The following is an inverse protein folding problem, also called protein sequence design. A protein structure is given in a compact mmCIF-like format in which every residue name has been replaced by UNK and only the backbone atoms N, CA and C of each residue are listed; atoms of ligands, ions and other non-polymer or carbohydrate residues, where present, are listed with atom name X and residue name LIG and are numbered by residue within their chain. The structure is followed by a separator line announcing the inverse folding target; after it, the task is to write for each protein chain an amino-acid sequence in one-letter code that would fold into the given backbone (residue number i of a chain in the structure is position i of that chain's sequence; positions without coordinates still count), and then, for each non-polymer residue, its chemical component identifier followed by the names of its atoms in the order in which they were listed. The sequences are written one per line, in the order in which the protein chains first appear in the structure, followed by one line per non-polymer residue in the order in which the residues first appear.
data_IF_155505027915
#
_entry.id   IF_155505027915
#
_cell.length_a   1.000
_cell.length_b   1.000
_cell.length_c   1.000
_cell.angle_alpha   90.00
_cell.angle_beta   90.00
_cell.angle_gamma   90.00
#
_symmetry.space_group_name_H-M   'P 1'
#
loop_
_entity.id
_entity.type
_entity.pdbx_description
1 polymer ?
#
# COMPACT_ATOMS: atom_id res chain seq x y z
N UNK A 1 24.22 18.51 14.78
CA UNK A 1 24.40 17.22 14.08
C UNK A 1 23.33 16.73 15.33
N UNK A 2 23.09 16.62 16.85
CA UNK A 2 22.53 15.97 17.23
C UNK A 2 21.26 16.18 17.58
N UNK A 3 20.53 17.58 17.04
CA UNK A 3 19.14 18.04 17.11
C UNK A 3 18.32 17.52 15.79
N UNK A 4 19.10 17.18 14.53
CA UNK A 4 18.91 16.82 13.57
C UNK A 4 18.04 15.41 13.21
N UNK A 5 19.11 14.36 14.30
CA UNK A 5 19.02 13.29 14.36
C UNK A 5 18.21 12.80 14.71
N UNK A 6 17.61 13.62 16.38
CA UNK A 6 16.26 13.31 17.05
C UNK A 6 15.03 13.98 16.63
N UNK A 7 15.30 14.91 15.70
CA UNK A 7 14.11 15.19 14.76
C UNK A 7 13.79 13.81 13.84
N UNK A 8 14.59 13.48 13.07
CA UNK A 8 14.70 12.36 12.16
C UNK A 8 14.08 11.35 12.81
N UNK A 9 14.64 10.59 13.91
CA UNK A 9 13.82 10.01 14.69
C UNK A 9 12.68 10.11 15.31
N UNK A 10 12.19 10.95 15.86
CA UNK A 10 11.10 11.62 15.92
C UNK A 10 9.90 11.18 14.99
N UNK A 11 10.31 11.87 13.86
CA UNK A 11 9.73 12.03 12.24
C UNK A 11 9.41 10.46 11.92
N UNK A 12 10.29 9.44 12.09
CA UNK A 12 10.42 8.05 11.89
C UNK A 12 9.14 7.35 12.72
N UNK A 13 9.30 7.68 14.26
CA UNK A 13 8.56 6.91 15.37
C UNK A 13 7.05 7.71 14.89
N UNK A 14 6.51 8.46 14.71
CA UNK A 14 5.38 9.30 14.25
C UNK A 14 4.46 8.75 13.07
N UNK A 15 5.49 8.39 12.22
CA UNK A 15 4.89 7.76 10.84
C UNK A 15 4.07 6.38 11.32
N UNK A 16 4.62 5.86 12.15
CA UNK A 16 4.11 4.58 12.36
C UNK A 16 2.39 4.43 13.02
N UNK A 17 1.73 5.56 12.27
CA UNK A 17 0.60 5.98 12.59
C UNK A 17 -0.25 4.38 12.05
N UNK A 18 -0.59 3.41 12.89
CA UNK A 18 -1.39 2.22 12.08
C UNK A 18 -2.58 2.83 11.56
N UNK A 19 -2.58 3.88 10.33
CA UNK A 19 -3.75 3.77 9.41
C UNK A 19 -4.45 2.34 9.17
N UNK A 20 -5.91 2.59 9.55
CA UNK A 20 -6.76 1.18 9.08
C UNK A 20 -6.78 1.22 7.21
N UNK A 21 -5.46 0.38 6.96
CA UNK A 21 -5.79 -0.20 6.03
C UNK A 21 -6.54 -0.06 4.73
N UNK A 22 -6.87 0.69 4.13
CA UNK A 22 -7.90 1.03 3.06
C UNK A 22 -7.43 -0.36 1.53
N UNK A 23 -8.09 -0.97 1.40
CA UNK A 23 -8.01 -1.92 0.05
C UNK A 23 -9.40 -2.06 -0.30
N UNK A 24 -9.25 -2.36 -1.98
CA UNK A 24 -10.06 -2.42 -2.67
C UNK A 24 -11.28 -3.59 -2.31
N UNK A 25 -11.93 -4.56 -2.02
CA UNK A 25 -12.96 -5.19 -1.97
C UNK A 25 -14.12 -6.37 -2.90
N UNK A 26 -13.66 -6.90 -3.84
CA UNK A 26 -14.56 -7.11 -4.72
C UNK A 26 -16.05 -8.06 -4.48
N UNK A 27 -16.87 -8.23 -5.26
CA UNK A 27 -17.71 -9.14 -5.13
C UNK A 27 -18.75 -8.90 -6.26
N UNK A 28 -18.72 -9.69 -7.52
CA UNK A 28 -19.00 -10.50 -8.31
C UNK A 28 -18.79 -9.06 -9.86
N UNK A 29 -17.60 -8.86 -9.70
CA UNK A 29 -17.32 -7.86 -10.24
C UNK A 29 -17.66 -6.03 -9.53
N UNK A 30 -17.78 -6.04 -8.63
CA UNK A 30 -18.25 -4.32 -8.56
C UNK A 30 -17.03 -4.37 -7.00
N UNK A 31 -16.57 -3.84 -7.30
CA UNK A 31 -15.18 -3.34 -6.53
C UNK A 31 -15.34 -1.94 -5.60
N UNK A 32 -15.26 -2.29 -4.08
CA UNK A 32 -15.70 -1.21 -3.42
C UNK A 32 -14.19 -0.77 -2.35
N UNK A 33 -14.04 -0.03 -1.94
CA UNK A 33 -13.13 0.48 -0.99
C UNK A 33 -13.42 0.35 0.21
N UNK A 34 -12.87 -0.85 1.16
CA UNK A 34 -13.01 -1.22 2.32
C UNK A 34 -11.92 -0.52 3.09
N UNK A 35 -11.86 -0.70 4.31
CA UNK A 35 -11.41 -0.39 5.20
C UNK A 35 -10.60 -2.32 6.28
N UNK A 36 -9.85 -2.87 6.01
CA UNK A 36 -9.24 -3.85 6.79
C UNK A 36 -9.66 -3.91 8.32
N UNK A 37 -9.98 -4.99 8.83
CA UNK A 37 -9.11 -5.62 10.04
C UNK A 37 -7.96 -5.38 10.72
N UNK A 38 -7.66 -5.33 11.93
CA UNK A 38 -6.31 -4.98 12.50
C UNK A 38 -5.65 -6.70 12.02
N UNK A 39 -4.46 -6.48 11.13
CA UNK A 39 -3.55 -7.39 11.33
C UNK A 39 -3.66 -8.20 9.65
N UNK A 40 -5.07 -7.88 9.20
CA UNK A 40 -4.85 -7.89 7.71
C UNK A 40 -3.91 -7.18 6.34
N UNK A 41 -4.10 -7.30 5.41
CA UNK A 41 -2.93 -7.16 4.65
C UNK A 41 -3.95 -6.78 3.03
N UNK A 42 -4.11 -6.04 2.31
CA UNK A 42 -4.75 -6.14 0.60
C UNK A 42 -4.38 -7.15 0.53
N UNK A 43 -5.34 -8.33 0.10
CA UNK A 43 -5.01 -9.08 -1.44
C UNK A 43 -5.38 -8.95 -2.04
N UNK A 44 -5.26 -9.89 -3.34
CA UNK A 44 -5.18 -10.38 -4.78
C UNK A 44 -5.01 -11.45 -4.91
N UNK A 45 -6.41 -12.49 -5.25
CA UNK A 45 -6.62 -13.60 -5.65
C UNK A 45 -6.82 -13.82 -7.43
N UNK A 46 -5.81 -14.48 -7.67
CA UNK A 46 -6.11 -14.90 -9.18
C UNK A 46 -5.93 -16.00 -9.48
N UNK A 47 -6.88 -16.45 -10.28
CA UNK A 47 -7.09 -17.93 -11.16
C UNK A 47 -7.86 -17.85 -12.22
N UNK A 48 -7.59 -19.19 -12.86
CA UNK A 48 -8.02 -19.10 -14.35
C UNK A 48 -9.72 -18.72 -14.31
N UNK A 49 -10.11 -18.53 -13.21
CA UNK A 49 -11.59 -18.15 -13.31
C UNK A 49 -12.37 -16.22 -13.10
N UNK A 50 -10.67 -15.96 -12.61
CA UNK A 50 -11.19 -14.40 -12.38
C UNK A 50 -10.14 -13.73 -11.32
N UNK A 51 -10.35 -12.65 -11.07
CA UNK A 51 -9.03 -11.83 -9.95
C UNK A 51 -10.30 -11.58 -8.81
N UNK A 52 -10.02 -11.82 -7.51
CA UNK A 52 -10.54 -11.25 -6.30
C UNK A 52 -10.00 -10.51 -5.78
N UNK A 53 -10.32 -9.41 -5.42
CA UNK A 53 -9.61 -8.25 -4.11
C UNK A 53 -10.05 -8.76 -2.98
N UNK A 54 -9.66 -8.84 -1.84
CA UNK A 54 -10.01 -8.81 -0.35
C UNK A 54 -9.09 -8.61 0.89
N UNK A 55 -9.70 -8.10 1.92
CA UNK A 55 -8.39 -7.88 2.43
C UNK A 55 -7.90 -9.38 3.52
N UNK A 56 -6.90 -10.08 3.36
CA UNK A 56 -5.90 -11.11 3.32
C UNK A 56 -5.54 -11.16 4.99
N UNK A 57 -5.24 -12.52 5.45
CA UNK A 57 -4.33 -12.74 6.73
C UNK A 57 -2.92 -12.10 5.80
N UNK A 58 -1.88 -11.92 6.62
CA UNK A 58 -0.41 -11.87 6.36
C UNK A 58 -0.09 -13.75 5.80
N UNK A 59 -0.40 -14.27 6.44
CA UNK A 59 -0.20 -16.00 6.36
C UNK A 59 -0.91 -16.97 5.17
N UNK A 60 -1.86 -16.15 4.62
CA UNK A 60 -2.41 -16.30 3.05
C UNK A 60 -1.60 -16.03 2.13
N UNK A 61 -0.30 -14.76 2.10
CA UNK A 61 -0.09 -14.43 1.06
C UNK A 61 1.22 -15.03 0.25
N UNK A 62 0.71 -15.50 -0.68
CA UNK A 62 2.41 -15.88 -1.79
C UNK A 62 1.82 -17.70 -1.56
N UNK A 63 0.74 -17.79 -1.38
CA UNK A 63 0.09 -19.12 -1.10
C UNK A 63 0.10 -19.00 -2.90
N UNK A 64 0.20 -20.21 -3.27
CA UNK A 64 -0.10 -20.63 -5.21
C UNK A 64 -0.70 -22.43 -4.68
N UNK A 65 -1.42 -22.51 -5.40
CA UNK A 65 -2.47 -23.91 -5.04
C UNK A 65 -3.05 -24.33 -6.06
N UNK A 66 -3.29 -25.19 -6.62
CA UNK A 66 -4.58 -25.87 -8.02
C UNK A 66 -4.71 -24.43 -9.02
N UNK A 67 -3.73 -23.74 -9.34
CA UNK A 67 -4.17 -22.53 -10.10
C UNK A 67 -4.73 -21.35 -9.35
N UNK A 68 -4.73 -21.28 -8.13
CA UNK A 68 -4.81 -20.21 -7.46
C UNK A 68 -4.05 -19.44 -6.94
N UNK A 69 -3.00 -18.24 -7.07
CA UNK A 69 -2.18 -17.39 -6.56
C UNK A 69 -2.63 -16.43 -5.69
N UNK A 70 -2.36 -15.72 -5.02
CA UNK A 70 -2.59 -15.25 -3.50
C UNK A 70 -1.15 -14.39 -3.76
N UNK A 71 -1.31 -12.55 -3.64
CA UNK A 71 -0.69 -11.35 -3.93
C UNK A 71 -1.14 -10.78 -2.73
N UNK A 72 -0.22 -9.84 -1.90
CA UNK A 72 -0.28 -9.06 -0.92
C UNK A 72 0.35 -7.91 -1.10
N UNK A 73 -0.15 -6.66 -0.39
CA UNK A 73 0.88 -5.57 -0.33
C UNK A 73 -0.15 -4.63 1.08
N UNK A 74 0.45 -3.95 1.63
CA UNK A 74 0.40 -3.19 3.13
C UNK A 74 0.43 -1.98 3.03
N UNK A 75 -0.17 -1.30 1.76
CA UNK A 75 -0.21 0.50 1.52
C UNK A 75 -1.62 0.39 1.45
N UNK A 76 -1.83 1.31 1.62
CA UNK A 76 -3.54 2.01 0.80
C UNK A 76 -3.70 1.75 -0.55
N UNK A 77 -5.25 0.99 -1.06
CA UNK A 77 -5.45 0.92 -2.36
C UNK A 77 -4.40 -0.26 -2.93
N UNK A 78 -3.11 -0.98 -2.68
CA UNK A 78 -2.24 -1.23 -3.08
C UNK A 78 -2.78 -2.16 -4.20
N UNK A 79 -3.63 -3.05 -3.59
CA UNK A 79 -4.47 -4.29 -4.35
C UNK A 79 -5.23 -3.49 -6.01
N UNK A 80 -4.75 -2.22 -6.41
CA UNK A 80 -5.72 -1.91 -7.59
C UNK A 80 -5.16 -2.58 -8.50
N UNK A 81 -5.69 -2.58 -10.09
CA UNK A 81 -5.60 -2.98 -10.97
C UNK A 81 -4.25 -1.78 -11.41
N UNK A 82 -4.20 -0.73 -10.99
CA UNK A 82 -2.99 0.17 -11.75
C UNK A 82 -2.36 0.36 -10.78
N UNK A 83 -0.62 -0.15 -10.96
CA UNK A 83 0.68 -0.02 -10.51
C UNK A 83 0.97 1.45 -10.54
N UNK A 84 0.30 2.27 -9.42
CA UNK A 84 0.96 3.46 -9.51
C UNK A 84 2.63 4.06 -9.07
N UNK A 85 3.51 3.38 -9.87
CA UNK A 85 4.69 3.84 -9.33
C UNK A 85 5.09 5.16 -9.21
N UNK A 86 4.74 5.78 -8.24
CA UNK A 86 5.16 7.22 -7.54
C UNK A 86 6.92 7.09 -7.39
N UNK A 87 7.63 7.71 -8.08
CA UNK A 87 9.02 7.95 -8.29
C UNK A 87 9.34 8.55 -7.25
N UNK A 88 10.47 7.98 -6.51
CA UNK A 88 10.70 9.34 -5.46
C UNK A 88 11.45 10.00 -6.34
N UNK A 89 12.01 10.02 -7.35
CA UNK A 89 12.57 11.25 -8.14
C UNK A 89 11.87 12.32 -8.66
N UNK A 90 10.22 11.86 -8.70
CA UNK A 90 9.44 13.17 -8.73
C UNK A 90 8.93 14.43 -7.78
N UNK A 91 8.93 13.28 -6.73
CA UNK A 91 9.08 13.82 -5.33
C UNK A 91 10.10 15.11 -5.22
N UNK A 92 11.09 14.48 -5.42
CA UNK A 92 12.58 15.37 -5.04
C UNK A 92 12.47 16.20 -5.94
N UNK A 93 12.53 16.20 -7.50
CA UNK A 93 12.13 17.34 -8.20
C UNK A 93 11.20 17.86 -7.97
N UNK A 94 10.19 17.85 -7.62
CA UNK A 94 9.05 19.01 -7.02
C UNK A 94 9.53 19.69 -5.86
N UNK A 95 10.15 19.30 -5.40
CA UNK A 95 11.10 19.85 -3.78
C UNK A 95 12.11 20.45 -4.11
N UNK A 96 12.60 20.39 -4.91
CA UNK A 96 13.92 21.32 -5.39
C UNK A 96 13.68 22.35 -6.00
N UNK A 97 12.25 21.95 -6.96
CA UNK A 97 11.89 23.54 -8.06
C UNK A 97 11.31 24.75 -6.71
N UNK A 98 10.45 24.24 -5.51
CA UNK A 98 10.16 24.72 -4.91
C UNK A 98 10.52 25.63 -4.03
N UNK A 99 11.86 25.20 -3.87
CA UNK A 99 13.36 25.85 -3.32
C UNK A 99 13.74 26.87 -4.23
N UNK A 100 13.95 26.78 -5.28
CA UNK A 100 14.49 27.49 -6.43
C UNK A 100 13.42 28.67 -6.74
N UNK A 101 12.35 28.32 -6.57
CA UNK A 101 11.06 29.56 -7.30
C UNK A 101 11.31 30.65 -5.84
N UNK A 102 12.07 30.04 -4.78
CA UNK A 102 11.63 31.20 -3.50
C UNK A 102 12.51 32.09 -3.60
N UNK A 103 13.96 31.64 -4.24
CA UNK A 103 14.82 32.68 -4.60
C UNK A 103 14.54 33.77 -5.00
#
# INVERSE_FOLDING_TARGET
MKLLITIVFVILLCCQIGHALQCYTCALGNCVTSTCPSGQVCGKVVSSFGTVKVCLSQDTCGVSEQGIATYCCSTDLCNSAVSAKMSFVTVIAALVALWVTKQ
#
